data_IF_691207190070
#
_entry.id   IF_691207190070
#
_cell.length_a   1.000
_cell.length_b   1.000
_cell.length_c   1.000
_cell.angle_alpha   90.00
_cell.angle_beta   90.00
_cell.angle_gamma   90.00
#
_symmetry.space_group_name_H-M   'P 1'
#
loop_
_entity.id
_entity.type
_entity.pdbx_description
1 polymer ?
#
# COMPACT_ATOMS: atom_id res chain seq x y z
N UNK A 1 19.91 -10.54 -7.43
CA UNK A 1 20.14 -9.07 -7.69
C UNK A 1 19.51 -7.47 -7.32
N UNK A 2 19.13 -7.58 -5.93
CA UNK A 2 18.05 -6.62 -4.82
C UNK A 2 18.97 -5.75 -4.15
N UNK A 3 19.27 -4.58 -4.15
CA UNK A 3 20.14 -3.69 -3.88
C UNK A 3 20.27 -2.51 -4.82
N UNK A 4 19.10 -1.96 -4.26
CA UNK A 4 18.97 0.07 -4.20
C UNK A 4 17.39 0.05 -4.32
N UNK A 5 16.70 -0.42 -3.47
CA UNK A 5 15.21 0.86 -2.46
C UNK A 5 16.52 1.34 -1.30
N UNK A 6 17.04 1.97 -1.50
CA UNK A 6 17.76 3.07 -0.54
C UNK A 6 16.17 3.90 -0.41
N UNK A 7 15.80 4.40 1.17
CA UNK A 7 15.08 5.07 2.02
C UNK A 7 15.27 6.04 0.92
N UNK A 8 14.21 6.81 0.29
CA UNK A 8 13.56 7.63 -0.48
C UNK A 8 12.77 7.73 0.35
N UNK A 9 12.92 8.69 1.02
CA UNK A 9 12.06 9.73 1.89
C UNK A 9 11.09 10.26 1.37
N UNK A 10 10.21 10.76 1.79
CA UNK A 10 8.92 11.48 0.91
C UNK A 10 9.61 12.67 0.73
N UNK A 11 10.19 12.69 -0.47
CA UNK A 11 10.71 14.04 -1.48
C UNK A 11 10.07 15.13 -1.06
N UNK A 12 10.39 16.48 0.16
CA UNK A 12 10.28 16.84 0.60
C UNK A 12 9.83 18.39 -0.53
N UNK A 13 9.35 18.29 -1.34
CA UNK A 13 8.87 18.71 -2.16
C UNK A 13 7.94 20.63 -1.69
N UNK A 14 8.04 20.60 -0.30
CA UNK A 14 7.03 21.51 -0.30
C UNK A 14 7.16 23.18 -0.23
N UNK A 15 8.91 22.98 -1.24
CA UNK A 15 8.83 25.12 -0.62
C UNK A 15 9.74 24.78 -2.84
N UNK A 16 9.16 24.23 -3.60
CA UNK A 16 9.81 24.07 -5.23
C UNK A 16 9.11 24.49 -5.76
N UNK A 17 8.80 25.17 -6.39
CA UNK A 17 7.83 25.64 -7.48
C UNK A 17 7.93 24.71 -8.20
N UNK A 18 6.36 24.36 -8.70
CA UNK A 18 6.23 23.09 -9.91
C UNK A 18 6.77 23.70 -11.33
N UNK A 19 7.17 22.53 -11.99
CA UNK A 19 7.90 22.86 -12.79
C UNK A 19 7.33 21.89 -14.21
N UNK A 20 7.69 22.01 -15.54
CA UNK A 20 7.05 21.22 -16.74
C UNK A 20 7.62 19.76 -16.36
N UNK A 21 9.07 19.51 -16.21
CA UNK A 21 9.49 18.05 -15.77
C UNK A 21 8.30 17.18 -14.72
N UNK A 22 7.54 18.33 -14.02
CA UNK A 22 6.98 17.15 -12.84
C UNK A 22 5.73 17.08 -13.40
N UNK A 23 5.29 18.11 -14.06
CA UNK A 23 3.99 17.64 -15.02
C UNK A 23 3.94 16.66 -15.94
N UNK A 24 5.17 16.58 -16.68
CA UNK A 24 5.81 15.07 -17.45
C UNK A 24 5.36 14.07 -16.85
N UNK A 25 6.11 13.99 -15.80
CA UNK A 25 6.49 12.84 -14.69
C UNK A 25 4.86 12.43 -14.03
N UNK A 26 4.11 13.37 -13.88
CA UNK A 26 2.80 12.84 -13.55
C UNK A 26 2.24 12.21 -14.26
N UNK A 27 2.10 13.20 -15.77
CA UNK A 27 1.12 12.39 -17.15
C UNK A 27 1.49 11.10 -17.49
N UNK A 28 3.09 11.40 -17.27
CA UNK A 28 3.77 9.58 -18.00
C UNK A 28 3.20 8.36 -17.07
N UNK A 29 3.22 8.68 -15.70
CA UNK A 29 2.50 7.87 -14.65
C UNK A 29 0.80 7.48 -15.00
N UNK A 30 0.51 8.15 -15.61
CA UNK A 30 -1.23 8.66 -15.65
C UNK A 30 -1.12 7.87 -17.03
N UNK A 31 -0.47 7.84 -18.15
CA UNK A 31 -0.91 7.35 -19.38
C UNK A 31 -0.54 5.97 -19.93
N UNK A 32 -1.18 5.24 -18.68
CA UNK A 32 -0.80 4.31 -18.94
C UNK A 32 -2.66 3.40 -18.08
N UNK A 33 -3.67 2.68 -19.10
CA UNK A 33 -4.43 1.85 -18.41
C UNK A 33 -4.37 1.01 -16.99
N UNK A 34 -3.22 0.29 -16.98
CA UNK A 34 -2.55 -0.49 -15.96
C UNK A 34 -2.44 0.12 -14.16
N UNK A 35 -1.48 1.27 -14.57
CA UNK A 35 -1.27 2.03 -14.03
C UNK A 35 -2.35 2.81 -12.94
N UNK A 36 -3.13 3.27 -14.01
CA UNK A 36 -4.68 3.81 -13.38
C UNK A 36 -5.66 2.78 -13.21
N UNK A 37 -5.87 1.76 -13.03
CA UNK A 37 -5.80 0.53 -12.29
C UNK A 37 -5.69 0.10 -11.03
N UNK A 38 -4.14 -0.17 -10.77
CA UNK A 38 -3.46 -0.38 -9.77
C UNK A 38 -3.83 0.80 -8.60
N UNK A 39 -3.95 2.28 -9.35
CA UNK A 39 -4.08 3.53 -8.42
C UNK A 39 -5.53 3.34 -8.00
N UNK A 40 -6.66 2.69 -8.98
CA UNK A 40 -7.95 2.87 -8.17
C UNK A 40 -8.74 1.62 -7.16
N UNK A 41 -7.82 1.04 -7.03
CA UNK A 41 -7.09 -0.39 -5.99
C UNK A 41 -6.93 -0.07 -4.90
N UNK A 42 -6.01 1.01 -4.86
CA UNK A 42 -4.79 1.21 -3.63
C UNK A 42 -5.91 2.69 -3.14
N UNK A 43 -6.98 3.12 -3.61
CA UNK A 43 -7.51 3.67 -2.37
C UNK A 43 -8.25 3.24 -1.35
N UNK A 44 -8.56 1.73 -1.52
CA UNK A 44 -9.49 1.63 -0.49
C UNK A 44 -8.68 0.86 0.52
N UNK A 45 -7.49 0.13 0.15
CA UNK A 45 -6.82 -0.44 1.36
C UNK A 45 -5.21 -0.70 0.67
N UNK A 46 -4.12 -0.91 1.30
CA UNK A 46 -3.09 -1.36 0.77
C UNK A 46 -2.53 -2.70 0.26
N UNK A 47 -1.77 -2.71 -0.35
CA UNK A 47 -1.72 -4.13 -1.42
C UNK A 47 0.22 -4.69 -1.68
N UNK A 48 0.45 -5.98 -1.09
CA UNK A 48 1.71 -5.98 -1.34
C UNK A 48 1.39 -6.64 -2.90
N UNK A 49 3.14 -6.61 -2.93
CA UNK A 49 3.35 -7.07 -4.31
C UNK A 49 2.96 -8.15 -5.14
N UNK A 50 3.05 -9.15 -4.24
CA UNK A 50 2.33 -10.56 -4.69
C UNK A 50 0.75 -10.60 -4.82
N UNK A 51 0.05 -9.87 -4.21
CA UNK A 51 -1.27 -9.52 -4.21
C UNK A 51 -1.83 -8.71 -5.69
N UNK A 52 -0.74 -7.85 -5.75
CA UNK A 52 -0.86 -7.07 -7.00
C UNK A 52 -0.60 -7.54 -8.38
N UNK A 53 0.49 -8.78 -8.45
CA UNK A 53 0.61 -9.71 -9.80
C UNK A 53 -0.77 -10.60 -9.30
N UNK A 54 -1.10 -11.19 -8.65
CA UNK A 54 -2.81 -11.90 -8.32
C UNK A 54 -3.68 -11.47 -8.94
N UNK A 55 -3.72 -9.75 -8.59
CA UNK A 55 -5.01 -9.25 -8.88
C UNK A 55 -5.01 -9.16 -10.67
N UNK A 56 -3.60 -9.31 -10.85
CA UNK A 56 -3.56 -8.52 -12.57
C UNK A 56 -3.15 -9.33 -13.77
N UNK A 57 -2.80 -10.76 -12.52
CA UNK A 57 -2.36 -11.76 -13.16
C UNK A 57 -0.85 -11.35 -14.23
N UNK A 58 -0.07 -10.73 -13.49
CA UNK A 58 1.12 -10.03 -13.86
C UNK A 58 2.12 -10.63 -13.07
N UNK A 59 3.67 -10.93 -13.99
CA UNK A 59 4.98 -11.09 -13.26
C UNK A 59 5.45 -10.16 -12.35
N UNK A 60 5.82 -10.66 -11.43
CA UNK A 60 6.38 -9.39 -10.08
C UNK A 60 7.54 -8.16 -11.03
N UNK A 61 8.32 -8.36 -11.48
CA UNK A 61 9.12 -7.64 -12.38
C UNK A 61 7.97 -6.60 -13.72
N UNK A 62 6.98 -7.05 -13.80
CA UNK A 62 5.94 -6.05 -14.98
C UNK A 62 5.33 -5.36 -13.51
N UNK A 63 4.79 -5.46 -12.23
CA UNK A 63 4.26 -4.97 -11.48
C UNK A 63 5.43 -3.98 -10.55
N UNK A 64 6.58 -4.50 -10.52
CA UNK A 64 7.66 -3.83 -10.08
C UNK A 64 7.70 -2.70 -10.77
N UNK A 65 7.44 -2.64 -12.04
CA UNK A 65 8.23 -1.33 -12.83
C UNK A 65 6.75 -0.44 -13.17
N UNK A 66 5.75 -0.87 -12.54
CA UNK A 66 4.40 -0.10 -12.78
C UNK A 66 4.49 0.70 -11.59
N UNK A 67 4.75 -0.15 -10.57
CA UNK A 67 5.17 0.72 -8.89
C UNK A 67 6.48 1.40 -8.73
N UNK A 68 7.34 1.58 -9.83
CA UNK A 68 8.43 2.43 -9.62
C UNK A 68 8.00 3.80 -10.06
N UNK A 69 7.20 3.55 -11.38
CA UNK A 69 6.50 4.89 -12.31
C UNK A 69 5.78 5.34 -11.70
N UNK A 70 4.95 5.12 -10.62
CA UNK A 70 4.15 6.13 -9.91
C UNK A 70 4.51 5.98 -8.66
N UNK A 71 5.69 5.17 -8.32
CA UNK A 71 6.22 6.01 -6.78
C UNK A 71 7.33 7.48 -7.31
N UNK A 72 7.82 7.48 -8.45
CA UNK A 72 8.24 8.27 -9.14
C UNK A 72 7.89 9.56 -9.39
N UNK A 73 6.43 9.42 -9.53
CA UNK A 73 5.35 10.52 -9.92
C UNK A 73 4.71 10.68 -8.36
N UNK A 74 5.18 10.01 -7.41
CA UNK A 74 4.93 10.55 -5.93
C UNK A 74 2.99 10.29 -5.53
N UNK A 75 2.59 9.40 -6.58
CA UNK A 75 1.50 8.87 -6.40
C UNK A 75 0.91 7.95 -5.69
N UNK A 76 1.94 6.90 -5.35
CA UNK A 76 1.83 6.21 -4.09
C UNK A 76 3.11 6.00 -3.10
N UNK A 77 2.64 5.80 -1.84
CA UNK A 77 3.51 5.53 -0.87
C UNK A 77 4.20 4.28 -0.46
N UNK A 78 5.21 3.63 -0.16
CA UNK A 78 5.51 2.16 0.03
C UNK A 78 6.07 2.02 1.89
N UNK A 79 5.28 1.29 2.57
CA UNK A 79 5.28 1.03 3.65
C UNK A 79 6.28 -0.65 3.88
N UNK A 80 7.20 -0.33 4.77
CA UNK A 80 7.69 -1.78 4.68
C UNK A 80 7.28 -2.44 6.02
N UNK A 81 6.78 -4.02 5.76
CA UNK A 81 6.00 -4.51 6.99
C UNK A 81 6.68 -6.10 7.38
N UNK A 82 8.31 -5.90 8.37
CA UNK A 82 8.90 -7.10 8.34
C UNK A 82 9.68 -7.03 6.87
N UNK A 83 9.36 -8.50 6.02
CA UNK A 83 10.39 -8.69 4.91
C UNK A 83 9.08 -8.39 3.62
N UNK A 84 8.16 -7.64 3.95
CA UNK A 84 6.72 -7.27 2.65
C UNK A 84 6.73 -6.05 3.14
N UNK A 85 6.36 -5.34 1.22
CA UNK A 85 6.21 -4.39 1.05
C UNK A 85 5.18 -3.96 0.65
N UNK A 86 4.04 -3.08 1.28
CA UNK A 86 2.82 -2.90 0.84
C UNK A 86 2.75 -1.48 0.14
N UNK A 87 1.84 -1.29 -0.82
CA UNK A 87 1.96 -0.22 -1.71
C UNK A 87 0.25 0.69 -1.16
N UNK A 88 0.48 1.95 -1.04
CA UNK A 88 -1.16 2.62 -0.91
C UNK A 88 -0.86 3.87 -1.91
N UNK A 89 -1.89 4.14 -1.79
CA UNK A 89 -2.07 5.74 -2.25
C UNK A 89 -1.80 6.34 -1.40
N UNK A 90 -1.05 7.09 -2.26
CA UNK A 90 -0.17 8.53 -1.51
C UNK A 90 -1.20 9.94 -1.41
N UNK A 91 -1.55 10.44 -0.10
CA UNK A 91 -2.47 11.68 -0.49
C UNK A 91 -0.95 12.81 -0.23
N UNK A 92 -1.17 13.61 -1.06
CA UNK A 92 -0.04 14.86 -1.23
C UNK A 92 -0.81 16.05 -0.08
N UNK A 93 0.19 16.87 0.62
CA UNK A 93 0.43 17.19 1.74
C UNK A 93 -0.89 18.72 1.04
N UNK A 94 -1.59 19.36 1.54
CA UNK A 94 -1.88 20.24 1.24
C UNK A 94 -1.22 21.68 1.23
N UNK A 95 -0.88 22.35 0.99
CA UNK A 95 -0.15 23.29 -0.25
C UNK A 95 0.76 22.82 -1.19
N UNK A 96 0.60 21.37 -1.44
CA UNK A 96 1.66 20.82 -2.95
C UNK A 96 0.75 21.83 -4.21
N UNK A 97 0.99 22.44 -4.93
CA UNK A 97 0.22 22.70 -6.12
C UNK A 97 -0.47 21.68 -7.32
N UNK A 98 0.39 20.94 -7.05
CA UNK A 98 0.16 19.37 -7.63
C UNK A 98 -1.08 18.65 -6.92
N UNK A 99 -1.27 18.96 -5.57
CA UNK A 99 -2.50 18.68 -4.99
C UNK A 99 -3.62 18.36 -5.34
N UNK A 100 -4.33 19.88 -5.91
CA UNK A 100 -5.39 19.60 -6.46
C UNK A 100 -5.38 19.13 -7.48
N UNK A 101 -5.18 19.01 -8.84
CA UNK A 101 -4.83 18.02 -9.72
C UNK A 101 -5.03 16.76 -9.51
N UNK A 102 -4.03 16.54 -8.70
CA UNK A 102 -4.18 15.11 -8.35
C UNK A 102 -5.49 14.47 -7.82
N UNK A 103 -5.90 15.92 -6.56
CA UNK A 103 -7.33 15.30 -5.95
C UNK A 103 -8.26 14.80 -7.19
N UNK A 104 -8.50 15.97 -7.88
CA UNK A 104 -9.25 16.03 -8.76
C UNK A 104 -9.57 14.99 -10.02
N UNK A 105 -8.12 14.28 -10.20
CA UNK A 105 -7.95 13.23 -11.49
C UNK A 105 -8.00 11.79 -10.50
N UNK A 106 -7.89 11.45 -9.55
CA UNK A 106 -8.18 10.66 -8.84
C UNK A 106 -9.90 10.53 -8.14
N UNK A 107 -10.59 11.70 -7.88
CA UNK A 107 -12.10 11.50 -7.82
C UNK A 107 -12.32 11.28 -9.17
N UNK A 108 -11.56 11.51 -10.08
CA UNK A 108 -12.37 11.14 -11.78
C UNK A 108 -12.55 9.70 -12.31
N UNK A 109 -10.96 9.30 -11.90
CA UNK A 109 -10.67 7.65 -11.73
C UNK A 109 -11.62 6.65 -10.79
N UNK A 110 -11.75 7.03 -9.49
CA UNK A 110 -13.00 6.60 -8.89
C UNK A 110 -13.57 6.50 -9.01
N UNK A 111 -14.70 7.53 -9.90
CA UNK A 111 -16.04 7.10 -10.22
C UNK A 111 -16.19 6.46 -11.42
N UNK A 112 -15.43 5.94 -12.09
CA UNK A 112 -15.38 4.87 -13.16
C UNK A 112 -15.40 3.16 -12.68
N UNK A 113 -16.34 2.54 -13.28
CA UNK A 113 -16.44 1.03 -12.65
C UNK A 113 -15.63 0.31 -12.84
N UNK A 114 -15.37 -0.70 -11.72
CA UNK A 114 -14.00 -1.78 -11.82
C UNK A 114 -14.64 -2.67 -13.12
N UNK A 115 -13.96 -3.18 -13.24
CA UNK A 115 -14.25 -4.71 -13.98
C UNK A 115 -14.66 -5.20 -13.12
N UNK A 116 -15.62 -6.68 -13.74
CA UNK A 116 -16.52 -7.59 -12.74
C UNK A 116 -15.06 -8.71 -11.98
N UNK A 117 -14.54 -8.89 -13.42
CA UNK A 117 -13.23 -9.96 -13.44
C UNK A 117 -11.85 -9.33 -11.97
N UNK A 118 -11.78 -8.22 -11.89
CA UNK A 118 -11.08 -7.32 -10.78
C UNK A 118 -11.78 -7.26 -9.81
N UNK A 119 -12.91 -7.27 -9.70
CA UNK A 119 -14.17 -7.29 -8.54
C UNK A 119 -13.89 -8.21 -7.99
N UNK A 120 -13.99 -9.79 -8.22
CA UNK A 120 -14.00 -11.04 -8.43
C UNK A 120 -12.90 -11.65 -7.32
N UNK A 121 -11.43 -11.08 -8.20
CA UNK A 121 -10.13 -11.19 -7.46
C UNK A 121 -10.15 -10.42 -5.97
N UNK A 122 -10.62 -9.46 -6.19
CA UNK A 122 -10.34 -8.60 -4.65
C UNK A 122 -11.28 -8.94 -3.66
N UNK A 123 -12.53 -9.40 -4.27
CA UNK A 123 -13.34 -10.72 -3.06
C UNK A 123 -12.15 -11.76 -2.78
N UNK A 124 -11.62 -12.29 -3.39
CA UNK A 124 -10.85 -13.65 -3.25
C UNK A 124 -10.27 -13.25 -2.10
N UNK A 125 -9.43 -12.32 -2.35
CA UNK A 125 -7.71 -12.05 -1.83
C UNK A 125 -8.66 -11.90 -0.47
N UNK A 126 -9.27 -10.85 -0.15
CA UNK A 126 -10.11 -10.09 1.16
C UNK A 126 -10.25 -11.57 1.90
N UNK A 127 -10.79 -12.33 0.82
CA UNK A 127 -12.01 -13.81 1.99
C UNK A 127 -9.94 -14.42 2.82
N UNK A 128 -9.16 -14.52 1.70
CA UNK A 128 -7.90 -15.19 1.85
C UNK A 128 -7.46 -14.47 3.04
N UNK A 129 -7.19 -13.07 3.29
CA UNK A 129 -7.04 -12.22 4.51
C UNK A 129 -7.41 -12.91 5.60
N UNK A 130 -8.92 -13.08 5.67
CA UNK A 130 -9.58 -13.23 6.98
C UNK A 130 -9.08 -14.13 6.90
N UNK A 131 -9.47 -15.19 6.04
CA UNK A 131 -9.05 -17.06 6.60
C UNK A 131 -7.44 -16.82 6.97
N UNK A 132 -6.27 -16.14 6.86
CA UNK A 132 -5.33 -16.29 7.11
C UNK A 132 -4.83 -15.70 8.46
N UNK A 133 -5.61 -14.63 8.69
CA UNK A 133 -6.04 -14.09 10.11
C UNK A 133 -6.54 -15.00 11.21
N UNK A 134 -7.62 -15.20 10.84
CA UNK A 134 -8.27 -16.70 11.75
C UNK A 134 -7.39 -17.53 12.52
N UNK A 135 -6.70 -18.23 11.27
CA UNK A 135 -6.10 -19.35 11.17
C UNK A 135 -4.71 -18.66 12.40
N UNK A 136 -4.35 -17.47 12.20
CA UNK A 136 -3.00 -17.42 12.67
C UNK A 136 -3.84 -17.21 14.41
N UNK A 137 -4.34 -16.53 14.58
CA UNK A 137 -5.53 -15.95 15.80
C UNK A 137 -5.00 -17.91 16.43
N UNK A 138 -5.90 -18.81 16.04
CA UNK A 138 -6.25 -19.62 16.24
C UNK A 138 -5.11 -20.78 16.92
N UNK A 139 -3.81 -20.42 16.07
CA UNK A 139 -2.83 -21.39 16.10
C UNK A 139 -1.69 -20.71 17.15
N UNK A 140 -2.07 -19.12 17.64
CA UNK A 140 -1.12 -18.42 18.24
C UNK A 140 -1.97 -18.40 19.61
N UNK A 141 -3.36 -19.04 19.90
CA UNK A 141 -4.21 -18.23 21.05
C UNK A 141 -3.76 -19.24 22.64
N UNK A 142 -2.80 -20.42 22.38
CA UNK A 142 -2.48 -21.15 23.75
C UNK A 142 -1.20 -19.85 23.73
N UNK A 143 -0.27 -19.51 23.48
CA UNK A 143 0.72 -18.78 23.53
C UNK A 143 0.58 -17.73 23.73
N UNK A 144 -0.69 -16.80 23.46
CA UNK A 144 -0.98 -15.42 23.88
C UNK A 144 -1.63 -15.88 25.66
N UNK A 145 -2.06 -16.91 25.76
CA UNK A 145 -2.92 -17.29 27.19
C UNK A 145 -1.64 -17.43 27.96
N UNK A 146 -0.46 -18.32 27.71
CA UNK A 146 0.33 -18.40 28.63
C UNK A 146 1.55 -17.12 28.82
N UNK A 147 1.25 -16.30 27.64
CA UNK A 147 1.73 -14.76 28.18
C UNK A 147 1.05 -14.48 29.32
N UNK A 148 -0.34 -14.06 29.22
CA UNK A 148 -0.89 -13.51 30.26
C UNK A 148 -1.00 -13.99 31.11
N UNK A 149 -0.67 -15.20 31.54
CA UNK A 149 -0.95 -16.10 32.56
C UNK A 149 0.94 -15.74 33.58
N UNK A 150 1.90 -15.13 32.79
CA UNK A 150 3.10 -14.95 32.95
C UNK A 150 3.26 -13.37 33.55
N UNK A 151 2.35 -12.76 32.80
CA UNK A 151 2.26 -11.36 33.31
C UNK A 151 0.93 -10.93 34.64
N UNK A 152 -0.15 -11.63 34.50
CA UNK A 152 -0.73 -11.89 35.91
C UNK A 152 0.01 -12.54 37.34
N UNK A 153 0.60 -13.56 37.06
CA UNK A 153 1.68 -14.54 37.76
C UNK A 153 2.78 -12.56 38.73
N UNK A 154 3.62 -12.11 37.88
CA UNK A 154 4.30 -11.29 38.04
C UNK A 154 3.26 -9.94 38.88
N UNK A 155 1.87 -9.71 38.91
CA UNK A 155 1.45 -8.58 39.56
C UNK A 155 1.49 -9.32 41.26
N UNK A 156 1.63 -11.01 41.60
CA UNK A 156 1.19 -11.52 43.19
C UNK A 156 2.59 -11.12 44.12
N UNK A 157 3.71 -11.24 43.07
CA UNK A 157 4.81 -10.58 43.87
C UNK A 157 4.90 -9.39 44.35
N UNK A 158 4.39 -8.54 44.32
CA UNK A 158 4.33 -7.20 44.54
C UNK A 158 3.95 -6.75 45.73
N UNK A 159 3.48 -7.76 46.72
CA UNK A 159 2.28 -7.56 47.71
C UNK A 159 2.98 -8.07 49.21
N UNK A 160 4.51 -8.66 49.28
CA UNK A 160 4.77 -9.43 50.28
C UNK A 160 6.40 -8.45 50.38
N UNK A 161 6.16 -6.87 50.78
CA UNK A 161 7.32 -6.57 51.61
C UNK A 161 6.90 -5.24 52.36
#
# INVERSE_FOLDING_TARGET
MIAALKNIGPMNRRDSALNLKDFSIFFKACGEKLRLEILRILQADSFGVSELCFLFDLRQSAISHHLKVLSEADLIAARREGNFIFYRRNMLADGCQLSSLVQTFFCAIDSLPISESLSLKMRKLQQQRVNNSQLFFQNNSNRFAEQQDLIAGYSNYGKMV
#
